data_IF_372772253968
#
_entry.id   IF_372772253968
#
_cell.length_a   1.000
_cell.length_b   1.000
_cell.length_c   1.000
_cell.angle_alpha   90.00
_cell.angle_beta   90.00
_cell.angle_gamma   90.00
#
_symmetry.space_group_name_H-M   'P 1'
#
loop_
_entity.id
_entity.type
_entity.pdbx_description
1 polymer ?
#
# COMPACT_ATOMS: atom_id res chain seq x y z
N UNK A 1 -7.56 -14.56 -15.31
CA UNK A 1 -6.33 -14.04 -16.08
C UNK A 1 -5.82 -12.67 -16.03
N UNK A 2 -4.47 -12.92 -16.52
CA UNK A 2 -3.20 -11.90 -16.11
C UNK A 2 -2.48 -11.93 -17.14
N UNK A 3 -1.93 -10.64 -17.79
CA UNK A 3 -1.30 -10.16 -19.21
C UNK A 3 0.39 -10.34 -18.82
N UNK A 4 0.93 -10.85 -19.45
CA UNK A 4 2.74 -10.48 -19.46
C UNK A 4 2.81 -11.28 -18.72
N UNK A 5 4.19 -11.54 -18.53
CA UNK A 5 5.11 -12.70 -17.86
C UNK A 5 4.95 -11.62 -15.90
N UNK A 6 4.57 -13.22 -15.41
CA UNK A 6 5.20 -12.82 -14.09
C UNK A 6 6.43 -11.89 -13.31
N UNK A 7 6.61 -11.22 -12.31
CA UNK A 7 7.63 -10.75 -11.88
C UNK A 7 7.90 -10.93 -10.52
N UNK A 8 9.02 -11.66 -10.55
CA UNK A 8 9.04 -11.93 -8.93
C UNK A 8 10.72 -10.61 -8.41
N UNK A 9 9.78 -10.12 -7.03
CA UNK A 9 10.56 -9.14 -6.49
C UNK A 9 11.93 -9.28 -5.83
N UNK A 10 11.88 -11.02 -5.32
CA UNK A 10 13.31 -11.62 -5.22
C UNK A 10 14.82 -11.29 -5.88
N UNK A 11 14.01 -11.20 -7.51
CA UNK A 11 15.04 -11.27 -8.51
C UNK A 11 15.05 -9.64 -9.32
N UNK A 12 14.92 -8.64 -8.29
CA UNK A 12 14.77 -7.57 -8.89
C UNK A 12 16.06 -6.45 -7.77
N UNK A 13 16.69 -7.09 -6.86
CA UNK A 13 17.41 -6.32 -6.20
C UNK A 13 18.36 -5.39 -6.53
N UNK A 14 19.04 -5.30 -8.04
CA UNK A 14 19.88 -4.81 -8.94
C UNK A 14 19.25 -2.90 -9.06
N UNK A 15 17.76 -3.67 -9.43
CA UNK A 15 16.63 -2.17 -9.65
C UNK A 15 16.69 -1.50 -8.45
N UNK A 16 16.59 -2.52 -7.64
CA UNK A 16 16.04 -1.28 -6.21
C UNK A 16 17.25 -0.67 -5.69
N UNK A 17 18.86 -1.74 -5.55
CA UNK A 17 19.99 -0.89 -5.50
C UNK A 17 20.05 0.16 -6.28
N UNK A 18 20.11 0.43 -7.54
CA UNK A 18 19.65 1.54 -8.63
C UNK A 18 19.22 2.85 -8.08
N UNK A 19 18.28 2.66 -8.14
CA UNK A 19 17.01 3.51 -7.49
C UNK A 19 17.31 3.90 -6.15
N UNK A 20 18.47 3.26 -4.65
CA UNK A 20 18.66 3.56 -3.77
C UNK A 20 20.09 4.52 -4.03
N UNK A 21 20.66 4.25 -5.29
CA UNK A 21 21.95 5.24 -5.62
C UNK A 21 21.19 6.53 -6.17
N UNK A 22 20.36 6.50 -7.09
CA UNK A 22 19.29 8.02 -7.48
C UNK A 22 19.48 8.72 -6.22
N UNK A 23 18.57 8.19 -5.46
CA UNK A 23 18.00 8.86 -4.20
C UNK A 23 18.72 9.49 -3.09
N UNK A 24 20.85 8.38 -3.17
CA UNK A 24 21.61 9.26 -2.32
C UNK A 24 22.30 10.50 -3.62
N UNK A 25 22.56 10.09 -4.71
CA UNK A 25 22.67 11.20 -5.28
C UNK A 25 22.16 12.46 -5.30
N UNK A 26 20.65 12.64 -4.95
CA UNK A 26 19.94 13.79 -4.45
C UNK A 26 19.76 14.00 -3.19
N UNK A 27 20.40 13.57 -2.68
CA UNK A 27 20.70 13.21 -0.46
C UNK A 27 19.13 13.55 -0.01
N UNK A 28 18.15 12.71 -0.69
CA UNK A 28 16.88 12.26 -0.08
C UNK A 28 16.89 11.06 0.32
N UNK A 29 18.00 10.46 0.98
CA UNK A 29 18.36 9.57 2.14
C UNK A 29 19.63 9.84 3.09
N UNK A 30 19.47 8.81 4.09
CA UNK A 30 20.05 9.40 5.18
C UNK A 30 20.26 7.38 5.90
N UNK A 31 21.84 7.47 6.46
CA UNK A 31 21.81 6.25 7.64
C UNK A 31 21.08 6.19 8.65
N UNK A 32 20.66 5.42 8.90
CA UNK A 32 20.40 5.33 10.23
C UNK A 32 20.62 4.54 11.48
N UNK A 33 20.76 4.84 12.75
CA UNK A 33 20.88 3.29 13.25
C UNK A 33 20.22 3.41 14.52
N UNK A 34 19.21 4.21 14.51
CA UNK A 34 17.61 3.80 16.13
C UNK A 34 17.01 2.82 15.79
N UNK A 35 17.05 1.88 16.48
CA UNK A 35 16.23 0.93 16.25
C UNK A 35 14.53 1.02 16.74
N UNK A 36 13.96 -0.19 16.59
CA UNK A 36 12.49 -0.50 16.35
C UNK A 36 12.47 0.03 17.98
N UNK A 37 12.53 -0.46 18.94
CA UNK A 37 12.04 -0.56 20.42
C UNK A 37 12.89 0.93 20.68
N UNK A 38 13.65 1.49 20.52
CA UNK A 38 14.34 3.03 21.09
C UNK A 38 12.97 4.12 20.10
N UNK A 39 12.42 3.61 18.73
CA UNK A 39 11.64 4.67 17.83
C UNK A 39 10.32 4.37 18.89
N UNK A 40 9.91 3.05 19.36
CA UNK A 40 8.59 2.55 20.08
C UNK A 40 8.58 3.37 21.42
N UNK A 41 9.51 3.40 21.98
CA UNK A 41 9.84 4.35 23.24
C UNK A 41 9.68 5.69 23.35
N UNK A 42 9.75 6.19 21.96
CA UNK A 42 9.60 7.90 21.53
C UNK A 42 8.13 8.18 21.52
N UNK A 43 7.13 7.41 20.63
CA UNK A 43 5.92 7.33 20.69
C UNK A 43 5.23 8.19 21.54
N UNK A 44 4.68 9.05 21.25
CA UNK A 44 3.73 10.17 22.09
C UNK A 44 2.29 9.35 22.06
N UNK A 45 1.95 8.54 20.85
CA UNK A 45 0.35 8.16 20.62
C UNK A 45 0.60 6.31 20.54
N UNK A 46 -0.18 5.90 21.11
CA UNK A 46 -0.70 4.48 20.94
C UNK A 46 0.09 3.93 19.81
N UNK A 47 0.68 3.07 19.05
CA UNK A 47 1.19 2.72 17.85
C UNK A 47 -0.46 1.80 17.35
N UNK A 48 -0.87 2.30 16.59
CA UNK A 48 -2.02 1.45 15.82
C UNK A 48 -1.22 0.01 14.86
N UNK A 49 -1.72 -0.75 15.25
CA UNK A 49 -1.73 -2.25 14.83
C UNK A 49 -1.36 -2.22 13.38
N UNK A 50 -0.28 -2.13 13.22
CA UNK A 50 -0.10 -2.13 11.14
C UNK A 50 0.58 -1.16 10.79
N UNK A 51 0.06 0.41 11.67
CA UNK A 51 0.99 1.75 11.30
C UNK A 51 2.55 1.51 11.44
N UNK A 52 3.25 2.55 10.06
CA UNK A 52 4.46 2.85 10.31
C UNK A 52 5.09 3.66 11.78
N UNK A 53 5.48 3.35 12.75
CA UNK A 53 6.02 4.16 13.92
C UNK A 53 6.73 5.54 13.19
N UNK A 54 6.17 6.71 14.00
CA UNK A 54 6.95 8.03 13.92
C UNK A 54 8.12 8.17 13.66
N UNK A 55 8.58 7.82 13.05
CA UNK A 55 10.42 8.92 12.97
C UNK A 55 10.74 9.84 13.62
N UNK A 56 11.35 9.98 14.74
CA UNK A 56 11.79 11.68 15.01
C UNK A 56 12.87 12.33 14.37
N UNK A 57 13.55 11.55 13.59
CA UNK A 57 14.64 12.14 12.40
C UNK A 57 16.13 12.92 13.40
N UNK A 58 16.39 11.50 14.29
CA UNK A 58 17.27 11.62 15.26
C UNK A 58 18.80 11.33 14.04
N UNK A 59 18.95 10.92 13.18
CA UNK A 59 19.75 10.13 12.49
C UNK A 59 19.87 11.63 11.51
N UNK A 60 19.11 12.31 10.98
CA UNK A 60 19.20 13.24 9.67
C UNK A 60 20.39 13.84 9.87
N UNK A 61 20.77 14.45 10.73
CA UNK A 61 22.18 15.49 10.82
C UNK A 61 23.36 14.23 11.10
N UNK A 62 23.59 13.10 11.42
CA UNK A 62 24.24 12.75 11.52
C UNK A 62 23.68 10.89 11.92
N UNK A 63 24.64 9.94 12.02
CA UNK A 63 24.43 8.20 12.14
C UNK A 63 24.82 8.51 13.62
N UNK A 64 23.45 8.49 15.28
CA UNK A 64 23.94 8.42 16.28
C UNK A 64 24.73 7.21 17.06
N UNK A 65 25.34 6.44 16.41
CA UNK A 65 25.50 5.14 17.27
C UNK A 65 26.37 4.29 15.18
N UNK A 66 27.55 4.86 14.94
CA UNK A 66 27.98 4.19 13.86
C UNK A 66 28.43 3.00 13.42
N UNK A 67 28.81 2.55 14.97
CA UNK A 67 28.85 0.97 14.84
C UNK A 67 28.27 -0.12 14.86
N UNK A 68 26.72 0.39 14.56
CA UNK A 68 25.36 -0.90 14.77
C UNK A 68 25.43 -0.74 12.87
N UNK A 69 24.65 -1.87 12.97
CA UNK A 69 23.89 -1.78 11.44
C UNK A 69 22.90 -0.66 10.82
N UNK A 70 23.23 0.14 9.90
CA UNK A 70 22.38 0.86 9.48
C UNK A 70 21.23 0.44 8.61
N UNK A 71 20.02 1.35 9.44
CA UNK A 71 19.19 1.18 7.94
C UNK A 71 19.20 2.46 6.99
N UNK A 72 18.58 2.53 5.73
CA UNK A 72 18.78 3.95 5.03
C UNK A 72 17.53 4.29 5.07
N UNK A 73 17.10 5.60 5.52
CA UNK A 73 15.56 6.41 5.42
C UNK A 73 15.37 7.04 4.70
N UNK A 74 14.71 7.54 3.59
CA UNK A 74 13.96 8.90 3.12
C UNK A 74 13.60 10.47 4.32
N UNK A 75 14.03 10.72 3.70
CA UNK A 75 14.03 11.91 4.03
C UNK A 75 12.40 12.38 3.43
N UNK A 76 11.57 12.34 4.38
CA UNK A 76 9.91 13.51 4.00
C UNK A 76 10.06 14.63 3.78
N UNK A 77 9.30 14.75 2.50
CA UNK A 77 9.44 16.31 2.62
C UNK A 77 8.47 17.48 3.82
N UNK A 78 8.97 18.48 3.80
CA UNK A 78 8.19 19.25 4.83
C UNK A 78 6.90 19.51 3.94
N UNK A 79 6.81 19.65 2.98
CA UNK A 79 5.44 19.84 2.23
C UNK A 79 4.24 18.74 2.27
N UNK A 80 2.94 18.87 2.68
CA UNK A 80 2.36 17.66 2.40
C UNK A 80 1.95 17.36 1.19
N UNK A 81 2.01 15.77 0.82
CA UNK A 81 1.83 15.50 -0.35
C UNK A 81 0.45 15.27 -0.28
N UNK A 82 -0.32 15.32 -1.37
CA UNK A 82 -1.63 15.48 -2.29
C UNK A 82 -1.49 14.25 -3.18
N UNK A 83 -2.78 13.85 -3.54
CA UNK A 83 -3.18 13.19 -4.51
C UNK A 83 -5.06 12.72 -4.82
N UNK A 84 -5.37 12.49 -5.79
CA UNK A 84 -6.84 12.35 -6.07
C UNK A 84 -6.98 10.78 -6.21
N UNK A 85 -7.71 10.21 -5.09
CA UNK A 85 -8.06 8.88 -5.09
C UNK A 85 -9.18 8.83 -5.67
N UNK A 86 -9.77 7.61 -6.72
CA UNK A 86 -11.02 7.66 -7.42
C UNK A 86 -11.83 7.00 -6.42
N UNK A 87 -11.83 6.23 -5.30
CA UNK A 87 -12.91 5.68 -4.69
C UNK A 87 -12.18 6.47 -2.91
N UNK A 88 -11.47 7.18 -2.86
CA UNK A 88 -11.42 8.10 -1.38
C UNK A 88 -11.72 9.73 -1.59
N UNK A 89 -11.33 10.05 -2.91
CA UNK A 89 -11.59 11.57 -3.17
C UNK A 89 -10.26 11.96 -2.77
N UNK A 90 -10.06 13.44 -2.27
CA UNK A 90 -8.95 14.24 -2.53
C UNK A 90 -8.23 13.98 -1.02
N UNK A 91 -6.69 13.57 -0.90
CA UNK A 91 -6.22 13.01 -0.17
C UNK A 91 -5.27 13.90 0.42
N UNK A 92 -4.46 14.47 1.25
CA UNK A 92 -3.66 15.32 1.90
C UNK A 92 -3.12 14.70 3.18
N UNK A 93 -1.52 14.39 2.96
CA UNK A 93 -0.98 13.62 4.29
C UNK A 93 0.24 14.77 4.79
N UNK A 94 0.54 15.16 5.62
CA UNK A 94 1.80 15.40 5.85
C UNK A 94 2.79 14.40 6.69
N UNK A 95 3.65 14.04 5.94
CA UNK A 95 4.43 12.96 5.54
C UNK A 95 5.39 13.15 7.01
N UNK A 96 6.00 14.43 7.23
CA UNK A 96 6.77 14.84 8.42
C UNK A 96 6.16 14.24 9.88
N UNK A 97 4.93 15.16 9.96
CA UNK A 97 3.95 15.12 11.36
C UNK A 97 3.28 13.21 11.62
N UNK A 98 3.11 12.67 10.28
CA UNK A 98 2.31 11.21 10.09
C UNK A 98 2.93 10.14 10.58
N UNK A 99 4.26 9.94 9.72
CA UNK A 99 5.43 8.51 9.57
C UNK A 99 6.31 8.93 10.18
N UNK A 100 7.13 10.35 9.38
CA UNK A 100 8.45 11.15 9.96
C UNK A 100 9.36 10.47 8.08
N UNK A 101 10.39 10.78 8.10
CA UNK A 101 11.92 9.78 7.49
C UNK A 101 11.49 8.50 7.58
N UNK A 102 11.10 7.51 6.85
CA UNK A 102 10.37 6.44 6.59
C UNK A 102 11.85 5.64 6.15
N UNK A 103 11.53 3.86 6.11
CA UNK A 103 13.07 3.34 5.43
C UNK A 103 12.47 2.90 4.59
N UNK A 104 13.84 2.98 3.63
CA UNK A 104 13.81 2.03 2.47
C UNK A 104 14.73 1.12 2.31
N UNK A 105 15.48 1.03 2.98
CA UNK A 105 16.34 -0.57 3.21
C UNK A 105 16.52 -0.50 4.85
N UNK A 106 16.32 -1.90 4.85
CA UNK A 106 16.26 -2.47 6.17
C UNK A 106 17.63 -2.51 6.76
N UNK A 107 18.19 -3.08 7.79
CA UNK A 107 20.28 -2.82 8.10
C UNK A 107 19.88 -4.23 7.77
N UNK A 108 19.08 -5.57 8.05
CA UNK A 108 19.70 -6.86 7.34
C UNK A 108 19.34 -6.53 5.69
N UNK A 109 19.34 -5.64 5.17
CA UNK A 109 19.74 -5.31 3.92
C UNK A 109 18.72 -5.60 3.10
N UNK A 110 17.34 -6.17 3.50
CA UNK A 110 15.93 -5.97 2.74
C UNK A 110 15.68 -4.77 1.73
N UNK A 111 15.15 -4.56 0.91
CA UNK A 111 14.60 -3.32 0.57
C UNK A 111 13.07 -2.98 1.26
N UNK A 112 13.12 -2.06 1.53
CA UNK A 112 11.38 -1.97 1.98
C UNK A 112 10.66 -1.68 0.55
N UNK A 113 9.52 -2.28 1.00
CA UNK A 113 7.93 -2.25 0.34
C UNK A 113 7.67 -0.74 -0.39
N UNK A 114 7.99 0.21 0.16
CA UNK A 114 7.51 1.54 -0.28
C UNK A 114 9.35 1.89 -1.75
N UNK A 115 10.01 1.09 -1.34
CA UNK A 115 11.07 1.55 -2.75
C UNK A 115 10.46 0.42 -3.69
N UNK A 116 10.53 -0.61 -3.45
CA UNK A 116 10.52 -2.15 -4.40
C UNK A 116 9.52 -1.76 -5.02
N UNK A 117 7.85 -1.32 -4.28
CA UNK A 117 6.64 -1.10 -5.22
C UNK A 117 6.86 0.56 -6.15
N UNK A 118 6.89 1.11 -6.29
CA UNK A 118 7.52 2.05 -6.93
C UNK A 118 8.40 1.86 -7.88
N UNK A 119 9.51 1.56 -7.77
CA UNK A 119 10.86 0.71 -8.66
C UNK A 119 9.96 -0.19 -10.04
N UNK A 120 9.21 -1.35 -9.63
CA UNK A 120 8.33 -2.01 -10.06
C UNK A 120 7.44 -1.84 -10.64
N UNK A 121 6.43 -0.75 -10.13
CA UNK A 121 5.64 0.16 -10.89
C UNK A 121 5.63 0.82 -12.29
N UNK A 122 6.46 1.41 -11.96
CA UNK A 122 7.30 2.23 -12.91
C UNK A 122 7.67 1.82 -14.08
N UNK A 123 8.48 0.29 -13.36
CA UNK A 123 9.67 -0.31 -14.56
C UNK A 123 7.90 -1.54 -16.01
N UNK A 124 7.13 -1.60 -15.15
CA UNK A 124 5.93 -2.58 -15.87
C UNK A 124 4.80 -1.44 -16.50
N UNK A 125 5.15 0.11 -16.44
CA UNK A 125 4.55 0.80 -16.88
C UNK A 125 2.92 1.07 -16.20
N UNK A 126 2.75 0.79 -15.30
CA UNK A 126 1.44 0.89 -14.20
C UNK A 126 0.96 2.21 -14.24
N UNK A 127 -0.36 2.52 -14.84
CA UNK A 127 -0.72 3.66 -15.10
C UNK A 127 -1.83 4.07 -14.21
N UNK A 128 -2.72 2.67 -13.36
CA UNK A 128 -3.18 3.11 -12.29
C UNK A 128 -2.95 1.98 -11.15
N UNK A 129 -3.40 2.14 -9.79
CA UNK A 129 -3.00 1.23 -8.77
C UNK A 129 -4.53 1.05 -8.14
N UNK A 130 -4.91 0.18 -8.12
CA UNK A 130 -6.28 -0.24 -6.91
C UNK A 130 -5.74 -1.39 -6.12
N UNK A 131 -5.83 -0.80 -4.56
CA UNK A 131 -5.72 -1.87 -3.70
C UNK A 131 -6.29 -1.47 -2.42
N UNK A 132 -6.05 -2.60 -1.40
CA UNK A 132 -6.86 -2.17 -0.13
C UNK A 132 -6.78 -0.89 0.67
N UNK A 133 -7.53 -0.18 1.00
CA UNK A 133 -7.70 1.52 1.74
C UNK A 133 -6.55 0.87 2.66
N UNK A 134 -6.31 0.14 3.34
CA UNK A 134 -5.13 -0.28 4.88
C UNK A 134 -3.76 0.18 3.83
N UNK A 135 -3.46 0.89 2.38
CA UNK A 135 -2.32 0.66 1.97
C UNK A 135 -2.95 2.51 1.87
N UNK A 136 -3.81 3.29 1.76
CA UNK A 136 -4.26 4.49 1.86
C UNK A 136 -2.49 5.47 2.37
N UNK A 137 -2.35 5.21 3.34
CA UNK A 137 -1.25 5.89 3.93
C UNK A 137 -0.05 6.03 3.64
N UNK A 138 0.17 4.62 3.19
CA UNK A 138 1.85 4.23 2.12
C UNK A 138 1.59 5.33 0.51
N UNK A 139 0.12 5.83 -0.09
CA UNK A 139 0.47 6.46 -1.22
C UNK A 139 1.36 8.01 -1.09
N UNK A 140 1.10 8.22 -0.33
CA UNK A 140 1.66 9.93 -0.17
C UNK A 140 3.25 9.65 0.00
N UNK A 141 3.91 8.29 0.73
CA UNK A 141 5.12 8.03 0.63
C UNK A 141 6.01 7.36 -0.51
N UNK A 142 5.05 6.76 -1.35
CA UNK A 142 5.36 6.30 -2.60
C UNK A 142 5.31 7.64 -3.47
N UNK A 143 4.24 8.45 -3.63
CA UNK A 143 4.55 9.83 -4.12
C UNK A 143 6.00 10.21 -3.88
N UNK A 144 6.06 10.95 -2.83
CA UNK A 144 7.46 10.87 -2.31
C UNK A 144 8.58 10.89 -2.98
N UNK A 145 8.82 9.29 -3.61
CA UNK A 145 9.83 8.84 -3.82
C UNK A 145 9.72 8.53 -5.09
N UNK A 146 8.45 8.27 -5.59
CA UNK A 146 8.54 8.95 -7.09
C UNK A 146 8.53 10.29 -7.62
N UNK A 147 8.44 11.33 -7.04
CA UNK A 147 8.85 12.56 -7.36
C UNK A 147 10.19 13.00 -7.31
N UNK A 148 11.44 12.19 -6.38
CA UNK A 148 12.70 12.52 -6.13
C UNK A 148 13.14 11.64 -7.03
N UNK A 149 12.86 10.39 -8.02
CA UNK A 149 13.37 9.60 -8.68
C UNK A 149 12.94 9.72 -10.24
N UNK A 150 12.11 11.46 -10.15
CA UNK A 150 11.50 11.20 -11.56
C UNK A 150 10.45 10.23 -12.38
N UNK A 151 9.81 9.78 -11.26
CA UNK A 151 9.41 8.58 -12.19
C UNK A 151 7.65 9.31 -12.38
N UNK A 152 6.74 8.34 -13.01
CA UNK A 152 5.33 8.77 -13.17
C UNK A 152 4.28 8.77 -11.71
N UNK A 153 3.48 9.63 -11.41
CA UNK A 153 2.45 9.14 -10.52
C UNK A 153 1.57 8.35 -11.44
N UNK A 154 0.89 6.67 -11.26
CA UNK A 154 -0.48 6.31 -11.09
C UNK A 154 -1.82 7.11 -11.08
N UNK A 155 -2.71 6.97 -11.45
CA UNK A 155 -3.96 7.02 -10.88
C UNK A 155 -4.31 6.10 -9.71
N UNK A 156 -4.93 6.55 -8.66
CA UNK A 156 -4.89 5.95 -7.26
C UNK A 156 -6.57 5.23 -7.22
N UNK A 157 -6.68 4.08 -6.89
CA UNK A 157 -7.99 3.81 -6.15
C UNK A 157 -7.90 2.99 -5.18
N UNK A 158 -8.35 3.46 -3.75
CA UNK A 158 -8.49 2.73 -2.65
C UNK A 158 -9.83 1.91 -2.20
N UNK A 159 -10.13 0.70 -2.34
CA UNK A 159 -10.85 -0.46 -2.13
C UNK A 159 -11.34 -0.62 -0.78
N UNK A 160 -12.36 -0.73 -0.06
CA UNK A 160 -12.68 -0.84 1.02
C UNK A 160 -12.19 -2.25 1.52
N UNK A 161 -11.51 -2.19 3.01
CA UNK A 161 -11.10 -3.22 3.75
C UNK A 161 -11.97 -4.17 4.26
N UNK A 162 -12.09 -5.48 3.80
CA UNK A 162 -12.58 -6.78 4.43
C UNK A 162 -12.64 -6.64 5.71
N UNK A 163 -13.99 -5.86 6.82
CA UNK A 163 -14.12 -6.67 8.34
C UNK A 163 -15.28 -7.43 9.02
N UNK A 164 -14.82 -8.31 9.88
CA UNK A 164 -15.58 -9.21 10.26
C UNK A 164 -16.47 -8.09 11.20
N UNK A 165 -17.94 -8.44 11.91
CA UNK A 165 -19.01 -7.40 12.94
C UNK A 165 -18.46 -6.75 13.32
N UNK A 166 -16.78 -7.50 14.25
CA UNK A 166 -16.74 -6.42 15.34
C UNK A 166 -15.47 -5.42 14.97
N UNK A 167 -15.46 -5.13 13.78
CA UNK A 167 -14.78 -4.42 12.60
C UNK A 167 -13.37 -4.85 12.58
N UNK A 168 -12.73 -6.08 12.64
CA UNK A 168 -11.52 -6.38 12.67
C UNK A 168 -11.04 -6.79 11.56
N UNK A 169 -10.11 -6.21 10.85
CA UNK A 169 -9.61 -7.08 9.47
C UNK A 169 -9.66 -8.24 9.50
N UNK A 170 -10.24 -8.92 8.64
CA UNK A 170 -9.86 -10.11 8.01
C UNK A 170 -8.46 -10.75 7.65
N UNK A 171 -8.19 -11.21 8.57
CA UNK A 171 -6.89 -12.34 7.68
C UNK A 171 -6.77 -13.73 8.28
N UNK A 172 -5.58 -14.04 7.43
CA UNK A 172 -5.60 -15.28 7.16
C UNK A 172 -5.58 -15.94 8.79
N UNK A 173 -4.44 -15.16 9.30
CA UNK A 173 -3.84 -15.41 10.66
C UNK A 173 -4.93 -15.91 11.79
N UNK A 174 -6.41 -14.52 11.59
CA UNK A 174 -7.52 -15.16 12.39
C UNK A 174 -8.93 -15.87 11.57
N UNK A 175 -8.08 -16.57 10.60
CA UNK A 175 -9.33 -18.07 10.09
C UNK A 175 -10.41 -17.45 8.93
N UNK A 176 -9.70 -16.30 8.59
CA UNK A 176 -10.69 -16.17 7.26
C UNK A 176 -10.22 -17.17 6.46
N UNK A 177 -11.57 -17.90 5.69
CA UNK A 177 -11.53 -19.25 4.63
C UNK A 177 -10.88 -18.36 3.45
N UNK A 178 -9.93 -19.53 2.81
CA UNK A 178 -9.39 -19.26 1.28
C UNK A 178 -10.87 -19.09 0.53
N UNK A 179 -10.92 -18.20 -0.86
CA UNK A 179 -11.53 -18.31 -1.53
C UNK A 179 -12.17 -19.94 -1.94
N UNK A 180 -13.14 -20.33 -1.94
CA UNK A 180 -14.26 -21.43 -2.27
C UNK A 180 -14.49 -21.58 -3.62
N UNK A 181 -13.63 -22.08 -4.25
CA UNK A 181 -13.06 -22.52 -5.53
C UNK A 181 -14.58 -23.55 -6.17
N UNK A 182 -15.49 -24.21 -5.33
CA UNK A 182 -16.83 -24.98 -5.85
C UNK A 182 -17.45 -24.23 -5.93
N UNK A 183 -17.45 -23.00 -5.58
CA UNK A 183 -18.56 -21.79 -5.98
C UNK A 183 -17.71 -20.54 -6.19
N UNK A 184 -16.99 -20.54 -7.21
CA UNK A 184 -16.52 -19.22 -7.95
C UNK A 184 -17.21 -18.40 -8.41
N UNK A 185 -18.40 -18.61 -9.22
CA UNK A 185 -19.76 -17.26 -9.16
C UNK A 185 -20.77 -16.92 -7.97
N UNK A 186 -20.46 -17.84 -7.27
CA UNK A 186 -21.03 -17.11 -5.60
C UNK A 186 -20.20 -16.38 -5.01
N UNK A 187 -18.80 -16.21 -5.18
CA UNK A 187 -17.77 -15.77 -4.38
C UNK A 187 -17.65 -14.69 -5.23
N UNK A 188 -17.42 -14.35 -6.57
CA UNK A 188 -17.58 -13.13 -7.14
C UNK A 188 -18.83 -12.73 -7.03
N UNK A 189 -19.81 -12.84 -7.10
CA UNK A 189 -21.04 -12.14 -6.88
C UNK A 189 -21.19 -11.19 -5.08
N UNK A 190 -21.02 -12.69 -4.30
CA UNK A 190 -20.49 -11.44 -2.95
C UNK A 190 -19.62 -10.58 -3.12
N UNK A 191 -18.31 -10.73 -3.58
CA UNK A 191 -16.86 -9.85 -4.25
C UNK A 191 -17.91 -8.71 -4.55
N UNK A 192 -18.48 -8.52 -5.46
CA UNK A 192 -19.13 -7.33 -5.95
C UNK A 192 -20.34 -6.77 -5.44
N UNK A 193 -20.88 -7.27 -4.80
CA UNK A 193 -21.67 -6.38 -3.53
C UNK A 193 -21.02 -6.03 -2.53
N UNK A 194 -20.20 -6.51 -1.79
CA UNK A 194 -19.26 -6.22 -1.02
C UNK A 194 -18.52 -4.66 -1.53
N UNK A 195 -18.37 -5.17 -3.02
CA UNK A 195 -17.86 -3.82 -3.45
C UNK A 195 -18.63 -2.68 -4.19
N UNK A 196 -20.14 -2.92 -3.12
CA UNK A 196 -21.08 -1.74 -3.64
C UNK A 196 -21.52 -1.54 -5.58
N UNK A 197 -21.07 -2.73 -6.01
CA UNK A 197 -21.43 -2.85 -7.51
C UNK A 197 -23.14 -3.52 -7.72
N UNK A 198 -23.46 -3.80 -6.49
CA UNK A 198 -25.11 -4.30 -6.94
C UNK A 198 -25.66 -5.21 -7.87
N UNK A 199 -24.93 -6.24 -8.61
CA UNK A 199 -25.08 -7.44 -9.11
C UNK A 199 -26.47 -7.63 -9.28
N UNK A 200 -27.33 -7.80 -9.92
CA UNK A 200 -28.26 -8.30 -10.17
C UNK A 200 -28.91 -9.66 -9.69
N UNK A 201 -29.63 -10.36 -8.91
CA UNK A 201 -29.80 -11.83 -7.85
C UNK A 201 -29.51 -12.80 -9.15
N UNK A 202 -29.93 -12.63 -10.18
CA UNK A 202 -30.30 -13.53 -11.33
C UNK A 202 -29.16 -14.18 -11.85
N UNK A 203 -28.19 -13.04 -11.63
CA UNK A 203 -26.77 -13.56 -12.27
C UNK A 203 -26.00 -14.47 -11.35
N UNK A 204 -26.19 -14.36 -9.90
CA UNK A 204 -25.48 -15.26 -9.04
C UNK A 204 -25.50 -16.93 -9.80
N UNK A 205 -26.48 -16.94 -10.29
CA UNK A 205 -26.23 -18.61 -10.66
C UNK A 205 -26.16 -18.47 -12.49
N UNK A 206 -25.27 -17.58 -13.15
CA UNK A 206 -25.69 -17.35 -14.43
C UNK A 206 -24.26 -17.73 -15.12
N UNK A 207 -23.20 -18.18 -14.66
CA UNK A 207 -21.78 -18.78 -14.35
C UNK A 207 -21.01 -17.52 -14.64
N UNK A 208 -19.76 -18.02 -14.19
CA UNK A 208 -18.88 -17.28 -13.87
C UNK A 208 -18.31 -16.00 -15.06
N UNK A 209 -18.32 -16.63 -16.10
CA UNK A 209 -18.44 -15.76 -17.34
C UNK A 209 -19.12 -14.25 -17.72
N UNK A 210 -20.47 -14.74 -17.29
CA UNK A 210 -21.37 -13.95 -17.88
C UNK A 210 -21.62 -13.30 -16.64
N UNK A 211 -21.33 -13.32 -15.33
CA UNK A 211 -21.61 -12.21 -13.97
C UNK A 211 -19.57 -11.66 -14.65
N UNK A 212 -18.18 -11.87 -14.58
CA UNK A 212 -17.40 -10.81 -15.07
C UNK A 212 -17.64 -10.33 -16.07
N UNK A 213 -18.75 -10.96 -17.14
CA UNK A 213 -18.94 -9.73 -18.68
C UNK A 213 -19.55 -8.33 -17.95
N UNK A 214 -20.74 -8.86 -17.05
CA UNK A 214 -21.51 -7.60 -16.45
C UNK A 214 -20.54 -6.67 -15.23
N UNK A 215 -19.41 -7.20 -14.74
CA UNK A 215 -18.79 -6.65 -13.87
C UNK A 215 -18.39 -5.57 -14.64
N UNK A 216 -17.84 -6.19 -15.50
CA UNK A 216 -16.82 -4.97 -16.56
C UNK A 216 -17.55 -3.93 -17.03
N UNK A 217 -18.59 -4.16 -17.43
CA UNK A 217 -19.44 -3.36 -18.11
C UNK A 217 -20.23 -2.23 -17.49
N UNK A 218 -20.53 -3.02 -15.82
CA UNK A 218 -21.42 -2.26 -15.07
C UNK A 218 -20.23 -1.68 -13.82
N UNK A 219 -18.65 -1.89 -13.88
CA UNK A 219 -18.20 -1.21 -12.80
C UNK A 219 -18.44 0.00 -12.76
N UNK A 220 -18.18 0.56 -11.07
CA UNK A 220 -18.55 2.09 -10.54
C UNK A 220 -17.88 2.04 -9.42
N UNK A 221 -16.49 2.48 -9.90
CA UNK A 221 -15.36 2.68 -8.70
C UNK A 221 -15.88 3.98 -7.40
N UNK A 222 -17.19 4.60 -7.80
CA UNK A 222 -17.81 5.89 -7.07
C UNK A 222 -18.64 5.28 -6.20
N UNK A 223 -19.06 4.10 -6.64
CA UNK A 223 -20.05 3.32 -5.10
C UNK A 223 -19.30 2.66 -4.25
N UNK A 224 -18.46 3.14 -4.14
CA UNK A 224 -17.22 2.93 -2.69
C UNK A 224 -16.75 4.01 -2.36
N UNK A 225 -17.34 5.20 -2.62
CA UNK A 225 -16.67 6.79 -2.41
C UNK A 225 -16.88 6.99 -1.07
N UNK A 226 -15.42 6.93 -0.59
CA UNK A 226 -15.51 7.31 1.34
C UNK A 226 -15.81 6.33 2.13
N UNK A 227 -15.45 4.89 1.69
CA UNK A 227 -15.71 4.07 2.08
C UNK A 227 -14.68 3.03 2.56
N UNK A 228 -13.92 3.21 3.37
CA UNK A 228 -12.52 2.52 3.93
C UNK A 228 -11.95 1.02 4.70
N UNK A 229 -13.58 0.70 5.09
CA UNK A 229 -13.88 -0.83 5.71
C UNK A 229 -15.38 -0.86 5.08
N UNK A 230 -15.37 -2.30 5.57
CA UNK A 230 -17.07 -2.90 5.26
C UNK A 230 -17.19 -4.21 5.89
N UNK A 231 -18.29 -4.52 6.27
CA UNK A 231 -18.27 -5.89 6.91
C UNK A 231 -18.56 -6.50 5.69
N UNK A 232 -18.04 -8.30 5.94
CA UNK A 232 -18.23 -9.15 4.98
C UNK A 232 -19.59 -9.93 5.83
N UNK A 233 -20.83 -9.91 4.95
CA UNK A 233 -22.19 -10.52 5.57
C UNK A 233 -21.76 -11.97 5.89
N UNK A 234 -22.28 -12.21 6.87
CA UNK A 234 -21.47 -13.92 7.66
C UNK A 234 -22.62 -14.52 6.40
N UNK A 235 -22.04 -15.75 5.74
CA UNK A 235 -22.35 -16.86 5.35
C UNK A 235 -23.60 -17.45 5.66
#
# INVERSE_FOLDING_TARGET
>A
EWDGPVIYQSLRAEAYEAALAELRRADAVYFCSCSRTEIQAAQTRAPIAGEELHYPGWCRSGVRAPDRPLAVRFRAPEEPVRFEDEAQGPIAIDLATECGDFVVRRRDGLFAYQLAVVVDDAAQGITKVVRGADLLTSTPRQLALQNVLGLAHPEYAHVPLATDQNQIKLSKSAGAGGVDLRDPSGELWRALRFLRQSPPLELRLSGLSTLWDWAIRNWRVSSMRGIRSAIVEAL
#
